data_IF_815181694744
#
_entry.id   IF_815181694744
#
_cell.length_a   1.000
_cell.length_b   1.000
_cell.length_c   1.000
_cell.angle_alpha   90.00
_cell.angle_beta   90.00
_cell.angle_gamma   90.00
#
_symmetry.space_group_name_H-M   'P 1'
#
loop_
_entity.id
_entity.type
_entity.pdbx_description
1 polymer ?
#
# COMPACT_ATOMS: atom_id res chain seq x y z
N UNK A 1 73.08 -80.62 -35.49
CA UNK A 1 72.47 -81.61 -36.06
C UNK A 1 70.93 -81.77 -36.46
N UNK A 2 70.57 -81.47 -37.46
CA UNK A 2 69.52 -81.13 -38.09
C UNK A 2 67.87 -80.18 -37.58
N UNK A 3 67.63 -79.86 -38.45
CA UNK A 3 66.69 -78.83 -38.18
C UNK A 3 65.42 -79.78 -38.48
N UNK A 4 64.49 -79.46 -37.24
CA UNK A 4 63.10 -80.11 -37.08
C UNK A 4 62.25 -79.52 -38.07
N UNK A 5 61.40 -80.08 -39.25
CA UNK A 5 60.37 -79.30 -39.98
C UNK A 5 59.09 -79.29 -38.84
N UNK A 6 58.84 -78.14 -39.06
CA UNK A 6 56.97 -77.60 -38.26
C UNK A 6 56.29 -77.97 -39.53
N UNK A 7 55.18 -78.61 -38.90
CA UNK A 7 54.01 -79.23 -40.04
C UNK A 7 53.27 -78.17 -39.94
N UNK A 8 52.54 -77.50 -41.06
CA UNK A 8 51.56 -76.27 -41.52
C UNK A 8 50.07 -76.50 -40.33
N UNK A 9 49.59 -75.59 -40.41
CA UNK A 9 48.58 -75.39 -39.26
C UNK A 9 47.18 -76.14 -40.26
N UNK A 10 46.39 -77.06 -39.49
CA UNK A 10 45.19 -77.55 -39.94
C UNK A 10 43.67 -76.80 -39.61
N UNK A 11 43.86 -75.90 -40.84
CA UNK A 11 42.28 -75.28 -40.80
C UNK A 11 41.24 -76.12 -40.68
N UNK A 12 40.78 -76.75 -39.60
CA UNK A 12 39.27 -77.31 -39.67
C UNK A 12 38.26 -76.34 -39.81
N UNK A 13 37.83 -76.25 -41.32
CA UNK A 13 36.72 -75.44 -41.44
C UNK A 13 35.42 -76.12 -40.59
N UNK A 14 35.69 -75.76 -38.99
CA UNK A 14 34.14 -75.52 -38.74
C UNK A 14 33.00 -74.23 -39.26
N UNK A 15 31.85 -74.90 -39.78
CA UNK A 15 31.05 -74.77 -40.42
C UNK A 15 30.00 -73.99 -39.50
N UNK A 16 30.33 -72.96 -38.73
CA UNK A 16 29.35 -71.98 -38.30
C UNK A 16 28.13 -72.23 -39.11
N UNK A 17 27.22 -72.78 -38.91
CA UNK A 17 26.03 -72.94 -39.35
C UNK A 17 25.68 -71.61 -38.59
N UNK A 18 25.68 -70.54 -39.30
CA UNK A 18 25.08 -68.96 -39.07
C UNK A 18 23.51 -69.14 -38.24
N UNK A 19 23.44 -69.34 -37.14
CA UNK A 19 21.90 -69.48 -36.22
C UNK A 19 20.89 -68.46 -36.78
N UNK A 20 19.93 -69.55 -37.64
CA UNK A 20 18.50 -68.92 -38.30
C UNK A 20 17.96 -67.79 -37.28
N UNK A 21 17.74 -66.38 -37.95
CA UNK A 21 17.05 -65.60 -37.55
C UNK A 21 16.15 -65.86 -36.81
N UNK A 22 15.07 -66.58 -37.12
CA UNK A 22 14.10 -67.20 -36.72
C UNK A 22 13.91 -67.72 -35.30
N UNK A 23 15.38 -68.82 -35.22
CA UNK A 23 15.02 -69.35 -33.98
C UNK A 23 15.84 -68.45 -32.62
N UNK A 24 16.61 -67.39 -33.25
CA UNK A 24 17.10 -66.55 -32.34
C UNK A 24 16.31 -65.30 -31.78
N UNK A 25 14.85 -65.29 -32.62
CA UNK A 25 13.43 -64.97 -32.22
C UNK A 25 12.91 -65.59 -31.24
N UNK A 26 13.21 -66.80 -30.88
CA UNK A 26 12.28 -68.28 -30.70
C UNK A 26 11.32 -68.65 -30.95
N UNK A 27 10.93 -69.11 -32.80
CA UNK A 27 9.99 -69.88 -33.21
C UNK A 27 10.96 -70.72 -33.61
N UNK A 28 10.21 -72.23 -33.31
CA UNK A 28 10.53 -73.27 -33.43
C UNK A 28 10.37 -74.16 -34.38
N UNK A 29 10.97 -74.73 -35.49
CA UNK A 29 10.84 -75.15 -36.30
C UNK A 29 9.76 -76.65 -35.99
N UNK A 30 8.60 -76.78 -36.53
CA UNK A 30 7.65 -77.72 -36.34
C UNK A 30 7.08 -77.67 -37.41
N UNK A 31 6.41 -79.30 -37.53
CA UNK A 31 5.64 -79.83 -38.66
C UNK A 31 4.49 -79.49 -38.77
N UNK A 32 3.52 -78.70 -39.60
CA UNK A 32 2.56 -78.18 -39.67
C UNK A 32 2.04 -78.89 -40.57
N UNK A 33 0.18 -79.26 -40.66
CA UNK A 33 -0.76 -79.54 -41.89
C UNK A 33 -0.58 -81.18 -41.62
N UNK A 34 -2.03 -81.66 -42.33
CA UNK A 34 -2.87 -82.83 -41.95
C UNK A 34 -1.75 -83.66 -42.66
N UNK A 35 -1.12 -84.55 -41.62
CA UNK A 35 0.14 -85.56 -41.90
C UNK A 35 1.38 -84.86 -41.86
N UNK A 36 1.84 -83.68 -41.13
CA UNK A 36 3.18 -83.44 -40.26
C UNK A 36 4.18 -83.27 -41.55
N UNK A 37 3.65 -83.50 -42.89
CA UNK A 37 4.71 -82.79 -44.11
C UNK A 37 5.49 -81.81 -44.70
N UNK A 38 4.66 -80.79 -43.71
CA UNK A 38 5.21 -79.51 -44.27
C UNK A 38 6.08 -78.88 -42.89
N UNK A 39 7.32 -78.50 -43.19
CA UNK A 39 7.95 -77.95 -42.20
C UNK A 39 7.78 -75.97 -42.11
N UNK A 40 6.83 -75.95 -40.81
CA UNK A 40 6.42 -74.88 -40.35
C UNK A 40 7.51 -74.38 -39.25
N UNK A 41 7.03 -72.80 -39.04
CA UNK A 41 7.54 -72.26 -37.69
C UNK A 41 6.41 -72.10 -36.77
N UNK A 42 6.23 -72.78 -35.39
CA UNK A 42 5.50 -72.37 -34.12
C UNK A 42 6.60 -71.77 -33.15
N UNK A 43 5.74 -70.70 -32.86
CA UNK A 43 6.08 -70.20 -31.33
C UNK A 43 5.44 -70.65 -30.46
N UNK A 44 6.44 -71.37 -29.33
CA UNK A 44 5.59 -72.12 -27.94
C UNK A 44 5.01 -70.83 -27.37
N UNK A 45 3.57 -71.16 -26.69
CA UNK A 45 2.27 -70.39 -26.67
C UNK A 45 3.45 -69.50 -24.92
N UNK A 46 4.49 -70.19 -24.48
CA UNK A 46 4.86 -69.94 -23.17
C UNK A 46 5.96 -68.31 -23.82
N UNK A 47 5.95 -68.64 -25.06
CA UNK A 47 7.16 -67.32 -25.26
C UNK A 47 6.38 -66.02 -26.32
N UNK A 48 5.12 -66.56 -26.61
CA UNK A 48 4.25 -65.49 -27.12
C UNK A 48 3.89 -64.86 -26.00
N UNK A 49 3.31 -65.61 -24.53
CA UNK A 49 2.77 -64.60 -23.66
C UNK A 49 4.06 -63.73 -23.07
N UNK A 50 5.10 -64.60 -22.65
CA UNK A 50 6.01 -63.77 -22.37
C UNK A 50 6.03 -62.17 -23.26
N UNK A 51 6.53 -62.71 -24.24
CA UNK A 51 6.26 -61.13 -25.57
C UNK A 51 5.05 -60.42 -25.07
N UNK A 52 3.89 -60.95 -25.17
CA UNK A 52 2.32 -59.85 -24.50
C UNK A 52 2.65 -59.22 -23.16
N UNK A 53 3.33 -60.25 -22.54
CA UNK A 53 3.84 -59.61 -21.02
C UNK A 53 4.38 -58.72 -20.99
N UNK A 54 5.81 -58.44 -21.80
CA UNK A 54 6.70 -57.88 -22.23
C UNK A 54 6.11 -56.80 -22.52
N UNK A 55 5.38 -56.89 -23.92
CA UNK A 55 4.96 -55.87 -24.36
C UNK A 55 3.85 -54.39 -23.49
N UNK A 56 2.77 -55.28 -22.80
CA UNK A 56 2.42 -54.68 -21.39
C UNK A 56 2.82 -53.97 -20.19
N UNK A 57 4.09 -54.39 -19.91
CA UNK A 57 4.93 -53.85 -19.23
C UNK A 57 5.64 -52.57 -19.89
N UNK A 58 6.28 -52.82 -21.21
CA UNK A 58 6.62 -51.84 -21.81
C UNK A 58 5.81 -50.38 -21.85
N UNK A 59 4.18 -50.53 -22.21
CA UNK A 59 3.11 -49.88 -22.06
C UNK A 59 2.77 -49.27 -20.80
N UNK A 60 2.96 -49.75 -19.75
CA UNK A 60 2.63 -49.81 -18.58
C UNK A 60 3.91 -48.94 -17.79
N UNK A 61 4.97 -48.90 -17.92
CA UNK A 61 6.04 -48.08 -18.27
C UNK A 61 5.64 -46.94 -18.54
N UNK A 62 5.90 -46.73 -19.93
CA UNK A 62 5.34 -45.73 -20.81
C UNK A 62 4.34 -45.16 -19.82
N UNK A 63 3.01 -45.39 -19.71
CA UNK A 63 2.15 -44.59 -19.08
C UNK A 63 2.19 -43.90 -17.58
N UNK A 64 3.37 -44.96 -16.57
CA UNK A 64 3.94 -44.25 -16.01
C UNK A 64 4.71 -42.78 -15.90
N UNK A 65 5.46 -43.08 -16.80
CA UNK A 65 6.78 -41.68 -17.40
C UNK A 65 5.33 -40.39 -17.76
N UNK A 66 4.67 -41.06 -18.46
CA UNK A 66 3.37 -40.12 -18.92
C UNK A 66 3.03 -39.17 -17.76
N UNK A 67 2.35 -40.21 -16.89
CA UNK A 67 1.82 -39.26 -15.43
C UNK A 67 2.72 -38.49 -14.74
N UNK A 68 3.83 -39.02 -14.41
CA UNK A 68 4.69 -38.41 -13.73
C UNK A 68 4.78 -37.19 -14.33
N UNK A 69 5.45 -37.08 -15.85
CA UNK A 69 5.72 -36.27 -16.38
C UNK A 69 4.44 -35.19 -16.57
N UNK A 70 3.70 -35.60 -16.57
CA UNK A 70 1.74 -34.43 -16.34
C UNK A 70 1.93 -33.96 -14.57
N UNK A 71 2.40 -34.52 -13.54
CA UNK A 71 2.02 -34.44 -12.82
C UNK A 71 3.59 -33.35 -12.51
N UNK A 72 5.18 -33.22 -12.78
CA UNK A 72 6.01 -32.63 -12.85
C UNK A 72 5.73 -31.34 -13.88
N UNK A 73 5.10 -31.46 -14.66
CA UNK A 73 4.39 -30.33 -15.67
C UNK A 73 3.92 -29.54 -14.59
N UNK A 74 2.66 -29.82 -13.62
CA UNK A 74 1.33 -29.67 -13.22
C UNK A 74 2.22 -28.69 -11.59
N UNK A 75 3.40 -29.33 -11.66
CA UNK A 75 4.14 -28.55 -9.99
C UNK A 75 4.78 -28.07 -10.26
N UNK A 76 5.77 -27.71 -11.63
CA UNK A 76 6.57 -26.93 -12.11
C UNK A 76 5.71 -25.59 -12.68
N UNK A 77 4.51 -25.29 -12.89
CA UNK A 77 3.24 -24.68 -13.64
C UNK A 77 2.93 -24.28 -11.91
N UNK A 78 2.78 -24.55 -11.02
CA UNK A 78 2.35 -24.66 -9.35
C UNK A 78 3.20 -23.75 -8.62
N UNK A 79 4.35 -24.70 -9.29
CA UNK A 79 5.65 -23.73 -8.71
C UNK A 79 6.10 -22.28 -9.44
N UNK A 80 5.93 -21.83 -10.48
CA UNK A 80 6.05 -20.86 -11.29
C UNK A 80 4.80 -19.89 -11.07
N UNK A 81 3.94 -20.29 -10.89
CA UNK A 81 2.94 -19.02 -11.04
C UNK A 81 3.10 -18.65 -9.21
N UNK A 82 3.47 -19.60 -8.39
CA UNK A 82 3.75 -19.12 -6.87
C UNK A 82 4.64 -17.93 -7.07
N UNK A 83 5.90 -18.31 -7.62
CA UNK A 83 7.04 -16.90 -7.80
C UNK A 83 6.75 -15.98 -8.43
N UNK A 84 5.77 -16.14 -9.57
CA UNK A 84 5.44 -15.23 -10.33
C UNK A 84 4.06 -13.99 -9.04
N UNK A 85 3.50 -15.06 -8.25
CA UNK A 85 2.45 -14.29 -7.38
C UNK A 85 3.26 -13.45 -6.20
N UNK A 86 4.07 -14.04 -5.80
CA UNK A 86 5.36 -13.27 -5.14
C UNK A 86 5.76 -11.71 -5.50
N UNK A 87 6.29 -12.18 -6.85
CA UNK A 87 6.59 -11.06 -7.60
C UNK A 87 5.69 -9.75 -7.59
N UNK A 88 4.64 -10.78 -8.19
CA UNK A 88 3.30 -9.49 -8.18
C UNK A 88 2.48 -8.62 -7.19
N UNK A 89 2.80 -9.56 -5.98
CA UNK A 89 2.10 -9.10 -4.97
C UNK A 89 3.27 -8.02 -4.51
N UNK A 90 4.41 -8.40 -4.25
CA UNK A 90 5.83 -7.05 -4.41
C UNK A 90 5.76 -6.06 -5.19
N UNK A 91 5.29 -6.37 -6.59
CA UNK A 91 5.23 -5.06 -7.69
C UNK A 91 3.44 -4.54 -7.06
N UNK A 92 2.43 -4.99 -6.86
CA UNK A 92 1.28 -4.22 -6.48
C UNK A 92 1.03 -3.63 -4.96
N UNK A 93 2.16 -4.05 -3.99
CA UNK A 93 2.61 -3.80 -2.74
C UNK A 93 3.76 -2.80 -3.12
N UNK A 94 3.94 -2.30 -3.46
CA UNK A 94 5.13 -1.29 -4.14
C UNK A 94 4.47 -0.17 -4.51
N UNK A 95 3.61 -0.50 -6.08
CA UNK A 95 2.34 0.39 -6.59
C UNK A 95 1.19 0.78 -5.40
N UNK A 96 0.90 0.39 -4.70
CA UNK A 96 -0.31 0.81 -3.10
C UNK A 96 1.08 1.62 -2.59
N UNK A 97 2.48 1.60 -2.12
CA UNK A 97 3.04 2.33 -1.49
C UNK A 97 2.93 3.72 -2.49
N UNK A 98 3.92 3.96 -3.70
CA UNK A 98 4.34 4.61 -4.30
C UNK A 98 2.94 6.20 -4.62
N UNK A 99 2.02 5.15 -4.94
CA UNK A 99 0.43 5.76 -4.96
C UNK A 99 -0.08 5.89 -3.66
N UNK A 100 0.30 5.66 -2.10
CA UNK A 100 -0.04 6.30 -1.30
C UNK A 100 0.84 7.35 -0.83
N UNK A 101 1.93 7.27 -1.04
CA UNK A 101 2.80 8.50 -0.87
C UNK A 101 2.75 9.91 -2.52
N UNK A 102 1.86 9.41 -3.35
CA UNK A 102 1.15 10.46 -4.13
C UNK A 102 0.17 10.94 -3.56
N UNK A 103 -0.26 10.21 -3.11
CA UNK A 103 -2.15 10.70 -2.10
C UNK A 103 -1.71 11.72 -1.10
N UNK A 104 -0.56 11.54 -0.80
CA UNK A 104 -0.48 12.54 0.37
C UNK A 104 0.17 13.43 0.06
N UNK A 105 1.12 13.54 -1.06
CA UNK A 105 1.35 14.70 -1.36
C UNK A 105 0.78 16.03 -2.45
N UNK A 106 -0.57 14.87 -2.69
CA UNK A 106 -1.82 15.83 -3.65
C UNK A 106 -2.77 16.45 -2.19
N UNK A 107 -3.06 15.76 -1.71
CA UNK A 107 -3.65 15.67 -0.07
C UNK A 107 -2.67 17.58 0.31
N UNK A 108 -1.67 17.64 0.49
CA UNK A 108 -0.78 18.41 0.93
C UNK A 108 -0.54 19.76 0.09
N UNK A 109 -0.57 19.42 -1.44
CA UNK A 109 -0.70 20.14 -2.13
C UNK A 109 -1.84 20.99 -2.62
N UNK A 110 -3.19 20.53 -1.88
CA UNK A 110 -4.57 21.33 -1.92
C UNK A 110 -5.09 21.70 -1.27
N UNK A 111 -4.97 21.42 0.31
CA UNK A 111 -4.34 22.26 1.74
C UNK A 111 -3.53 23.82 1.40
N UNK A 112 -2.07 23.39 0.74
CA UNK A 112 -1.21 24.20 0.49
C UNK A 112 -2.30 24.94 -0.31
N UNK A 113 -2.70 24.96 -1.49
CA UNK A 113 -3.83 25.55 -2.37
C UNK A 113 -4.49 26.54 -1.43
N UNK A 114 -5.69 25.87 -0.74
CA UNK A 114 -6.73 26.26 0.33
C UNK A 114 -6.22 27.59 1.12
N UNK A 115 -4.88 27.03 1.48
CA UNK A 115 -4.82 28.00 2.53
C UNK A 115 -3.84 29.68 1.64
N UNK A 116 -3.08 28.81 0.83
CA UNK A 116 -2.86 30.20 0.15
C UNK A 116 -3.68 31.51 -0.56
N UNK A 117 -5.25 30.86 -0.95
CA UNK A 117 -6.41 31.11 -1.21
C UNK A 117 -6.78 32.54 0.28
N UNK A 118 -6.81 31.74 1.05
CA UNK A 118 -7.03 32.56 2.47
C UNK A 118 -6.18 32.96 2.82
N UNK A 119 -5.08 32.97 2.94
CA UNK A 119 -3.88 34.28 3.02
C UNK A 119 -4.13 35.13 2.15
N UNK A 120 -4.21 35.24 0.31
CA UNK A 120 -4.58 36.35 -0.16
C UNK A 120 -6.04 37.28 0.52
N UNK A 121 -6.94 36.27 0.61
CA UNK A 121 -8.22 37.06 0.86
C UNK A 121 -7.77 37.82 2.15
N UNK A 122 -7.16 37.11 3.45
CA UNK A 122 -6.49 38.27 4.35
C UNK A 122 -5.84 39.12 4.17
N UNK A 123 -4.56 39.07 3.25
CA UNK A 123 -3.94 40.13 2.89
C UNK A 123 -4.68 41.47 1.96
N UNK A 124 -5.71 41.06 1.04
CA UNK A 124 -6.47 42.03 0.51
C UNK A 124 -7.73 42.75 1.37
N UNK A 125 -8.25 42.04 2.65
CA UNK A 125 -8.73 42.29 3.77
C UNK A 125 -8.08 43.94 4.60
N UNK A 126 -6.62 43.04 5.10
CA UNK A 126 -5.81 44.09 5.53
C UNK A 126 -5.53 45.06 4.69
N UNK A 127 -5.27 45.21 3.14
CA UNK A 127 -5.18 46.20 2.72
C UNK A 127 -5.98 47.31 2.82
N UNK A 128 -7.06 46.93 2.94
CA UNK A 128 -8.24 47.98 2.93
C UNK A 128 -8.04 48.52 4.66
N UNK A 129 -8.18 47.61 5.16
CA UNK A 129 -7.96 48.66 6.73
C UNK A 129 -6.42 49.83 6.94
N UNK A 130 -5.58 49.10 6.36
CA UNK A 130 -4.30 50.08 6.17
C UNK A 130 -4.55 51.09 5.53
N UNK A 131 -5.23 51.36 4.45
CA UNK A 131 -5.62 52.53 3.54
C UNK A 131 -6.25 53.43 4.68
N UNK A 132 -7.40 53.45 5.03
CA UNK A 132 -8.06 53.44 6.06
C UNK A 132 -7.44 54.13 7.56
N UNK A 133 -6.16 53.58 7.88
CA UNK A 133 -5.48 53.59 9.39
C UNK A 133 -4.30 55.00 8.91
N UNK A 134 -3.71 54.43 7.37
CA UNK A 134 -2.67 55.36 6.82
C UNK A 134 -3.32 56.92 6.63
N UNK A 135 -4.64 56.78 5.86
CA UNK A 135 -5.96 58.57 6.06
C UNK A 135 -5.53 58.95 7.25
N UNK A 136 -6.05 58.54 8.59
CA UNK A 136 -6.17 58.65 9.69
C UNK A 136 -5.05 59.21 10.08
N UNK A 137 -3.92 58.67 10.31
CA UNK A 137 -2.79 58.98 11.03
C UNK A 137 -2.01 60.15 10.10
N UNK A 138 -2.20 60.60 8.92
CA UNK A 138 -1.84 61.73 7.92
C UNK A 138 -2.72 63.08 8.63
N UNK A 139 -3.87 62.71 8.56
CA UNK A 139 -5.36 64.26 8.50
C UNK A 139 -4.39 64.22 10.32
N UNK A 140 -4.43 63.28 11.23
CA UNK A 140 -3.84 63.73 12.61
C UNK A 140 -2.25 64.82 12.54
N UNK A 141 -1.40 63.84 12.19
CA UNK A 141 0.22 64.54 11.96
C UNK A 141 -0.04 66.14 10.83
N UNK A 142 -1.41 65.81 9.94
CA UNK A 142 -1.01 67.45 9.18
C UNK A 142 -1.58 68.19 10.11
N UNK A 143 -2.74 67.96 11.02
CA UNK A 143 -3.33 68.86 12.60
C UNK A 143 -1.81 68.92 12.95
N UNK A 144 -0.91 68.33 13.68
CA UNK A 144 0.01 68.48 14.89
C UNK A 144 0.88 69.67 14.09
N UNK A 145 1.46 68.71 12.69
CA UNK A 145 2.91 69.44 12.14
C UNK A 145 2.11 70.98 11.25
N UNK A 146 0.92 71.71 11.66
CA UNK A 146 0.60 72.77 10.94
C UNK A 146 0.30 72.91 9.63
N UNK A 147 0.23 72.05 9.30
CA UNK A 147 0.75 71.86 7.40
C UNK A 147 -0.40 72.53 7.19
N UNK A 148 -0.75 72.94 5.64
CA UNK A 148 -1.74 73.04 4.89
C UNK A 148 -2.52 71.65 4.40
N UNK A 149 -3.85 71.62 4.84
CA UNK A 149 -4.33 70.23 4.86
C UNK A 149 -4.42 69.94 3.13
N UNK A 150 -4.38 70.98 2.58
CA UNK A 150 -4.14 70.61 0.85
C UNK A 150 -2.69 70.07 0.38
N UNK A 151 -1.74 70.30 1.01
CA UNK A 151 -0.51 69.86 0.99
C UNK A 151 -0.17 68.67 1.77
N UNK A 152 -0.77 68.30 2.88
CA UNK A 152 -0.30 66.90 3.83
C UNK A 152 -1.36 66.28 2.91
N UNK A 153 -2.51 66.71 2.56
CA UNK A 153 -3.35 65.62 1.34
C UNK A 153 -2.64 65.14 -0.07
N UNK A 154 -1.83 66.12 -0.59
CA UNK A 154 -1.44 65.94 -1.28
C UNK A 154 -0.37 64.56 -1.09
N UNK A 155 0.20 64.97 0.02
CA UNK A 155 1.74 64.09 0.10
C UNK A 155 1.13 62.62 0.81
N UNK A 156 -0.17 62.69 1.23
CA UNK A 156 -0.93 61.50 1.76
C UNK A 156 -0.78 60.68 0.44
N UNK A 157 -2.24 61.38 -0.50
CA UNK A 157 -2.22 60.28 -1.52
C UNK A 157 -0.74 59.91 -2.68
N UNK A 158 -0.02 61.36 -2.34
CA UNK A 158 1.54 59.97 -3.15
C UNK A 158 1.99 58.64 -2.52
N UNK A 159 2.20 59.08 -1.41
CA UNK A 159 2.82 57.82 0.02
C UNK A 159 1.78 56.68 -0.51
N UNK A 160 0.63 56.99 -0.38
CA UNK A 160 -0.95 56.39 -0.42
C UNK A 160 -0.78 55.51 -1.84
N UNK A 161 -0.65 56.39 -3.07
CA UNK A 161 -0.45 55.53 -4.35
C UNK A 161 1.33 54.82 -5.04
N UNK A 162 1.76 55.44 -3.86
CA UNK A 162 3.25 54.77 -4.21
C UNK A 162 3.25 53.36 -3.63
N UNK A 163 2.66 53.33 -2.08
CA UNK A 163 2.59 52.42 -1.36
C UNK A 163 1.60 51.07 -1.98
N UNK A 164 0.18 51.73 -2.28
CA UNK A 164 -0.85 51.27 -3.64
C UNK A 164 0.19 50.58 -4.64
N UNK A 165 0.63 51.25 -5.71
CA UNK A 165 1.31 50.46 -6.41
C UNK A 165 2.41 49.40 -6.03
N UNK A 166 3.34 49.52 -5.62
CA UNK A 166 4.38 48.68 -4.57
C UNK A 166 3.63 47.27 -4.12
N UNK A 167 2.64 47.37 -3.31
CA UNK A 167 1.57 46.14 -2.90
C UNK A 167 0.95 45.49 -4.24
N UNK A 168 0.59 46.64 -4.97
CA UNK A 168 -0.63 45.67 -6.11
C UNK A 168 0.23 44.98 -7.04
N UNK A 169 1.94 45.31 -7.13
CA UNK A 169 3.17 43.99 -7.40
C UNK A 169 2.85 43.04 -6.54
N UNK A 170 3.12 42.89 -5.78
CA UNK A 170 3.32 42.52 -4.68
C UNK A 170 2.02 41.30 -5.03
N UNK A 171 0.95 41.72 -4.70
CA UNK A 171 -0.66 41.18 -4.85
C UNK A 171 -0.96 40.30 -5.73
N UNK A 172 -0.28 41.23 -7.16
CA UNK A 172 -0.31 40.31 -8.64
C UNK A 172 0.74 39.05 -8.03
N UNK A 173 1.86 39.50 -7.91
CA UNK A 173 2.87 38.37 -7.42
C UNK A 173 2.35 37.03 -6.72
N UNK A 174 1.80 37.80 -6.05
CA UNK A 174 1.63 36.46 -4.69
C UNK A 174 -0.02 36.10 -5.63
N UNK A 175 -0.80 36.18 -6.56
CA UNK A 175 -1.95 35.95 -6.75
C UNK A 175 -1.26 34.59 -7.96
N UNK A 176 -0.05 35.29 -8.59
CA UNK A 176 0.15 34.17 -9.51
C UNK A 176 0.59 32.94 -9.32
N UNK A 177 1.28 33.20 -8.00
CA UNK A 177 1.92 31.78 -7.18
C UNK A 177 0.59 31.29 -6.46
N UNK A 178 -0.33 31.67 -5.96
CA UNK A 178 -1.59 30.97 -5.61
C UNK A 178 -2.72 30.27 -6.71
N UNK A 179 -2.48 31.09 -7.97
CA UNK A 179 -3.18 30.47 -8.88
C UNK A 179 -2.23 29.13 -9.39
N UNK A 180 -0.72 29.35 -9.11
CA UNK A 180 0.19 28.14 -9.78
C UNK A 180 -0.23 27.22 -9.15
N UNK A 181 -0.50 27.16 -6.85
CA UNK A 181 -0.42 26.43 -6.34
C UNK A 181 -1.87 25.63 -6.35
N UNK A 182 -2.80 26.58 -6.77
CA UNK A 182 -4.12 26.12 -7.38
C UNK A 182 -4.16 24.91 -8.43
N UNK A 183 -3.76 25.48 -9.66
CA UNK A 183 -3.42 24.65 -10.53
C UNK A 183 -2.90 23.36 -10.22
N UNK A 184 -2.03 23.19 -9.62
CA UNK A 184 -1.28 22.07 -8.88
C UNK A 184 -2.18 21.39 -7.98
N UNK A 185 -2.88 21.93 -7.15
CA UNK A 185 -4.07 21.10 -6.22
C UNK A 185 -4.90 20.42 -7.29
N UNK A 186 -5.62 21.44 -8.08
CA UNK A 186 -6.31 21.02 -9.19
C UNK A 186 -5.93 19.86 -10.14
N UNK A 187 -4.62 19.69 -10.64
CA UNK A 187 -4.53 18.40 -11.06
C UNK A 187 -4.38 17.70 -10.11
N UNK A 188 -3.51 17.58 -8.95
CA UNK A 188 -3.33 16.73 -7.65
C UNK A 188 -4.73 16.16 -7.63
N UNK A 189 -5.87 16.82 -7.28
CA UNK A 189 -7.32 15.83 -7.50
C UNK A 189 -7.78 15.53 -8.84
N UNK A 190 -7.36 15.64 -9.50
CA UNK A 190 -7.50 14.75 -11.37
C UNK A 190 -6.62 13.80 -11.14
N UNK A 191 -5.23 13.93 -10.81
CA UNK A 191 -4.51 12.30 -10.68
C UNK A 191 -5.01 11.49 -9.26
N UNK A 192 -5.45 12.14 -8.24
CA UNK A 192 -5.81 11.21 -6.93
C UNK A 192 -6.80 10.12 -7.56
N UNK A 193 -7.52 10.80 -8.31
CA UNK A 193 -8.93 10.31 -8.36
C UNK A 193 -8.57 9.32 -9.85
N UNK A 194 -7.37 9.69 -10.50
CA UNK A 194 -7.25 8.57 -11.62
C UNK A 194 -6.75 7.35 -10.87
N UNK A 195 -5.69 7.65 -9.87
CA UNK A 195 -4.81 6.83 -9.11
C UNK A 195 -5.39 5.77 -8.52
N UNK A 196 -6.29 6.63 -7.52
CA UNK A 196 -7.91 5.80 -6.27
C UNK A 196 -8.66 4.49 -7.56
N UNK A 197 -8.11 5.38 -8.82
CA UNK A 197 -9.52 4.27 -9.39
C UNK A 197 -8.55 2.93 -10.62
N UNK A 198 -7.25 3.20 -10.98
CA UNK A 198 -6.62 2.54 -11.00
C UNK A 198 -6.10 1.60 -10.26
N UNK A 199 -5.92 1.85 -9.09
CA UNK A 199 -5.73 1.32 -7.69
C UNK A 199 -6.43 -0.28 -7.82
N UNK A 200 -7.95 0.46 -6.89
CA UNK A 200 -9.32 -0.28 -7.30
C UNK A 200 -9.61 -1.42 -8.26
N UNK A 201 -8.89 -1.12 -9.58
CA UNK A 201 -9.15 -1.49 -10.52
C UNK A 201 -7.87 -2.35 -10.65
N UNK A 202 -6.96 -2.61 -10.51
CA UNK A 202 -5.45 -3.28 -9.83
C UNK A 202 -6.16 -4.47 -8.95
N UNK A 203 -6.55 -4.17 -7.92
CA UNK A 203 -6.60 -4.83 -6.28
C UNK A 203 -8.06 -5.90 -7.02
N UNK A 204 -9.24 -5.36 -7.65
CA UNK A 204 -9.83 -6.19 -8.21
C UNK A 204 -9.52 -7.25 -8.85
N UNK A 205 -8.56 -7.36 -10.16
CA UNK A 205 -8.28 -7.99 -10.67
C UNK A 205 -7.40 -8.79 -10.29
N UNK A 206 -6.86 -8.77 -9.36
CA UNK A 206 -5.70 -9.54 -8.61
C UNK A 206 -6.43 -9.92 -7.29
N UNK A 207 -7.84 -9.65 -6.75
CA UNK A 207 -8.45 -10.57 -6.26
C UNK A 207 -9.62 -11.63 -6.68
N UNK A 208 -9.84 -11.32 -8.11
CA UNK A 208 -10.35 -12.13 -9.33
C UNK A 208 -8.92 -13.51 -9.51
N UNK A 209 -7.42 -12.98 -9.70
CA UNK A 209 -6.50 -14.20 -9.91
C UNK A 209 -6.54 -14.95 -8.42
N UNK A 210 -6.84 -14.20 -7.39
CA UNK A 210 -6.69 -15.10 -5.82
C UNK A 210 -7.86 -15.96 -5.66
N UNK A 211 -9.12 -15.67 -6.53
CA UNK A 211 -10.19 -16.73 -6.32
C UNK A 211 -9.97 -17.80 -7.57
N UNK A 212 -9.79 -17.87 -8.93
CA UNK A 212 -9.62 -18.33 -9.65
C UNK A 212 -8.73 -19.57 -8.86
N UNK A 213 -7.50 -18.81 -8.29
CA UNK A 213 -6.40 -20.17 -7.96
C UNK A 213 -7.54 -20.96 -6.75
N UNK A 214 -8.08 -20.37 -5.61
CA UNK A 214 -8.47 -21.12 -4.92
C UNK A 214 -9.59 -22.16 -5.46
N UNK A 215 -10.46 -21.88 -6.50
CA UNK A 215 -11.30 -22.97 -7.01
C UNK A 215 -10.31 -24.02 -8.00
N UNK A 216 -8.91 -23.69 -8.36
CA UNK A 216 -8.10 -24.80 -9.26
C UNK A 216 -7.86 -25.77 -8.22
N UNK A 217 -7.98 -25.63 -6.71
CA UNK A 217 -7.43 -26.51 -5.47
C UNK A 217 -6.52 -25.93 -4.91
N UNK A 218 -6.15 -24.85 -5.19
CA UNK A 218 -4.79 -24.25 -4.64
C UNK A 218 -4.75 -24.15 -2.93
N UNK A 219 -3.96 -24.78 -2.32
CA UNK A 219 -4.35 -24.71 -0.97
C UNK A 219 -3.59 -23.37 -0.43
N UNK A 220 -4.10 -22.39 0.31
CA UNK A 220 -4.43 -20.86 0.50
C UNK A 220 -2.45 -20.68 0.97
N UNK A 221 -2.13 -19.40 0.46
CA UNK A 221 -0.94 -19.26 0.53
C UNK A 221 -1.11 -18.60 1.83
N UNK A 222 -0.91 -19.72 3.16
CA UNK A 222 -0.04 -18.75 4.54
C UNK A 222 1.05 -18.63 4.62
N UNK A 223 1.80 -17.65 3.99
CA UNK A 223 2.79 -17.57 4.16
C UNK A 223 3.32 -18.03 5.47
N UNK A 224 4.49 -19.34 5.34
CA UNK A 224 4.47 -19.88 6.49
C UNK A 224 5.50 -18.33 7.21
N UNK A 225 4.96 -17.90 8.58
CA UNK A 225 5.60 -17.34 9.76
C UNK A 225 6.42 -18.19 10.24
N UNK A 226 8.05 -17.95 9.88
CA UNK A 226 8.52 -18.98 10.15
C UNK A 226 9.17 -18.57 11.69
N UNK A 227 7.74 -19.59 12.38
CA UNK A 227 8.66 -19.99 13.53
C UNK A 227 8.90 -19.30 14.96
N UNK A 228 9.42 -17.73 14.41
CA UNK A 228 8.83 -16.87 15.69
C UNK A 228 7.72 -17.25 17.05
N UNK A 229 7.91 -18.08 17.20
CA UNK A 229 7.16 -17.89 18.51
C UNK A 229 8.22 -16.83 19.78
N UNK A 230 7.67 -15.99 19.41
CA UNK A 230 7.75 -14.97 20.49
C UNK A 230 7.48 -15.86 22.17
N UNK A 231 8.35 -16.49 22.56
CA UNK A 231 8.31 -16.72 24.28
C UNK A 231 8.45 -15.33 24.28
N UNK A 232 7.39 -14.82 25.39
CA UNK A 232 7.49 -13.73 26.13
C UNK A 232 8.69 -13.41 27.42
N UNK A 233 9.61 -12.80 26.80
CA UNK A 233 10.66 -11.95 28.15
C UNK A 233 10.70 -10.69 27.05
N UNK A 234 10.19 -9.77 27.44
CA UNK A 234 10.77 -8.62 27.07
C UNK A 234 11.87 -7.73 27.96
N UNK A 235 13.00 -8.20 27.80
CA UNK A 235 14.18 -7.33 28.37
C UNK A 235 14.99 -6.95 27.29
N UNK A 236 14.84 -5.63 27.00
CA UNK A 236 15.18 -5.22 25.98
C UNK A 236 17.11 -4.66 26.68
N UNK A 237 17.75 -5.40 26.17
CA UNK A 237 19.03 -5.02 25.96
C UNK A 237 20.42 -5.54 24.99
N UNK A 238 20.10 -4.63 24.10
CA UNK A 238 20.81 -4.32 22.81
C UNK A 238 21.93 -5.24 22.11
N UNK A 239 22.16 -5.44 21.29
CA UNK A 239 23.51 -5.84 20.61
C UNK A 239 22.44 -5.65 19.01
N UNK A 240 23.63 -4.94 18.34
CA UNK A 240 23.84 -4.31 16.96
C UNK A 240 24.24 -6.02 16.08
N UNK A 241 23.76 -6.49 15.07
CA UNK A 241 24.57 -7.35 14.30
C UNK A 241 23.47 -8.41 13.74
N UNK A 242 22.77 -7.89 12.43
CA UNK A 242 21.74 -8.67 12.16
C UNK A 242 20.86 -7.60 10.47
N UNK A 243 21.80 -6.62 9.81
CA UNK A 243 21.22 -6.30 9.21
C UNK A 243 21.10 -7.02 7.56
N UNK A 244 20.40 -8.56 7.89
CA UNK A 244 19.06 -9.09 6.48
C UNK A 244 18.07 -8.22 6.57
N UNK A 245 18.14 -7.14 5.77
CA UNK A 245 17.42 -6.35 5.25
C UNK A 245 15.73 -7.42 5.66
N UNK A 246 14.82 -7.67 6.57
CA UNK A 246 13.43 -7.47 6.86
C UNK A 246 13.03 -5.96 5.86
N UNK A 247 13.42 -6.12 4.63
CA UNK A 247 11.94 -5.11 3.95
C UNK A 247 10.97 -5.37 4.43
N UNK A 248 10.88 -4.57 5.97
CA UNK A 248 9.54 -4.15 6.65
C UNK A 248 8.36 -4.19 5.45
N UNK A 249 7.44 -4.69 5.37
CA UNK A 249 6.09 -4.97 4.72
C UNK A 249 5.78 -3.15 5.14
N UNK A 250 5.77 -1.90 4.21
CA UNK A 250 5.80 -0.72 4.42
C UNK A 250 4.28 -0.82 4.64
N UNK A 251 3.40 -1.25 3.62
CA UNK A 251 1.66 -1.32 3.82
C UNK A 251 1.94 -1.97 5.45
N UNK A 252 2.61 -2.57 6.05
CA UNK A 252 2.40 -3.10 7.03
C UNK A 252 2.12 -1.84 8.22
N UNK A 253 3.31 -1.07 7.98
CA UNK A 253 3.55 0.22 8.91
C UNK A 253 2.33 1.10 8.88
N UNK A 254 2.25 1.12 7.34
CA UNK A 254 0.78 2.31 6.98
C UNK A 254 -0.79 1.89 7.40
N UNK A 255 -0.61 0.39 7.44
CA UNK A 255 -2.28 -0.01 8.56
C UNK A 255 -1.89 -0.09 10.05
N UNK A 256 -0.54 -0.35 10.42
CA UNK A 256 -0.67 0.20 11.62
C UNK A 256 -1.13 1.12 12.37
N UNK A 257 -0.67 2.13 11.47
CA UNK A 257 -1.05 3.67 11.69
C UNK A 257 -2.13 4.01 11.65
N UNK A 258 -2.96 3.47 10.67
CA UNK A 258 -4.53 3.25 10.33
C UNK A 258 -5.65 2.55 11.54
N UNK A 259 -4.86 1.42 12.09
CA UNK A 259 -5.73 0.77 13.08
C UNK A 259 -5.34 1.56 14.43
N UNK A 260 -4.16 2.36 15.12
CA UNK A 260 -3.98 2.93 15.82
C UNK A 260 -4.78 4.30 15.87
N UNK A 261 -5.26 5.25 14.40
CA UNK A 261 -6.09 5.95 14.66
C UNK A 261 -7.50 5.53 14.25
N UNK A 262 -7.80 4.20 14.44
CA UNK A 262 -9.19 3.92 14.40
C UNK A 262 -9.23 2.94 15.23
N UNK A 263 -8.42 2.99 16.27
CA UNK A 263 -8.58 2.41 17.56
C UNK A 263 -8.86 3.51 18.83
N UNK A 264 -8.07 4.40 18.51
CA UNK A 264 -8.09 6.31 19.51
C UNK A 264 -9.45 6.96 19.11
N UNK A 265 -10.09 6.30 17.65
CA UNK A 265 -11.41 7.06 17.30
C UNK A 265 -12.57 6.15 17.85
N UNK A 266 -11.99 4.77 18.10
CA UNK A 266 -13.38 3.95 18.47
C UNK A 266 -13.24 4.47 20.36
N UNK A 267 -12.43 4.61 20.93
CA UNK A 267 -12.57 4.60 22.23
C UNK A 267 -13.06 5.79 22.59
N UNK A 268 -12.71 6.98 21.81
CA UNK A 268 -14.04 8.12 21.82
C UNK A 268 -15.20 7.93 21.32
N UNK A 269 -15.82 7.27 20.06
CA UNK A 269 -16.71 7.43 19.91
C UNK A 269 -17.86 6.19 20.38
N UNK A 270 -17.48 5.35 20.22
CA UNK A 270 -18.25 3.89 20.33
C UNK A 270 -19.58 3.80 21.11
N UNK A 271 -20.14 5.00 21.86
CA UNK A 271 -21.17 4.46 22.19
C UNK A 271 -22.22 5.99 21.93
N UNK A 272 -22.77 6.79 22.84
CA UNK A 272 -23.14 8.13 22.74
C UNK A 272 -23.09 8.67 21.60
N UNK A 273 -22.07 8.92 20.68
CA UNK A 273 -21.94 9.72 19.85
C UNK A 273 -22.73 9.15 18.37
N UNK A 274 -22.46 8.02 18.35
CA UNK A 274 -22.98 6.84 17.61
C UNK A 274 -24.37 6.56 17.26
N UNK A 275 -24.97 6.69 18.62
CA UNK A 275 -26.72 5.99 18.86
C UNK A 275 -27.15 7.85 18.35
N UNK A 276 -26.30 9.00 18.88
CA UNK A 276 -27.41 10.37 18.73
C UNK A 276 -27.06 10.85 17.32
N UNK A 277 -25.86 10.79 16.74
CA UNK A 277 -25.42 11.40 15.37
C UNK A 277 -26.01 10.67 13.98
N UNK A 278 -26.78 10.81 13.49
CA UNK A 278 -27.84 10.52 12.59
C UNK A 278 -28.63 11.53 12.19
N UNK A 279 -29.49 11.39 10.67
CA UNK A 279 -29.96 11.76 9.99
C UNK A 279 -31.71 12.27 11.23
N UNK A 280 -31.88 13.47 11.05
CA UNK A 280 -32.72 14.18 11.72
C UNK A 280 -32.20 15.00 13.36
N UNK A 281 -31.22 14.38 13.69
CA UNK A 281 -30.86 15.24 14.97
C UNK A 281 -30.17 16.54 14.46
N UNK A 282 -30.48 18.00 15.21
CA UNK A 282 -30.04 19.08 15.00
C UNK A 282 -28.99 18.95 15.22
N UNK A 283 -27.48 18.93 15.52
CA UNK A 283 -26.08 18.65 16.03
C UNK A 283 -25.83 18.09 14.26
N UNK A 284 -26.36 16.75 14.19
CA UNK A 284 -25.50 16.45 12.43
C UNK A 284 -26.40 17.26 11.70
N UNK A 285 -27.04 17.64 11.73
CA UNK A 285 -28.01 18.57 10.37
C UNK A 285 -27.16 19.89 10.34
N UNK A 286 -26.72 20.17 11.43
CA UNK A 286 -25.68 21.66 11.27
C UNK A 286 -24.44 21.32 11.18
N UNK A 287 -23.58 19.95 10.98
CA UNK A 287 -22.52 19.29 10.67
C UNK A 287 -22.85 19.02 8.90
N UNK A 288 -23.84 18.09 8.40
CA UNK A 288 -23.75 18.73 7.54
C UNK A 288 -23.81 19.70 6.86
N UNK A 289 -24.58 20.96 7.10
CA UNK A 289 -24.73 21.72 6.61
C UNK A 289 -23.29 22.81 6.41
N UNK A 290 -22.13 22.10 7.25
CA UNK A 290 -21.25 22.87 7.25
C UNK A 290 -20.19 22.42 6.62
N UNK A 291 -20.37 20.50 6.22
CA UNK A 291 -19.47 20.23 5.40
C UNK A 291 -20.15 20.72 3.78
N UNK A 292 -21.25 20.73 3.96
CA UNK A 292 -21.70 20.91 2.31
C UNK A 292 -21.20 22.42 2.17
N UNK A 293 -21.12 23.72 3.02
CA UNK A 293 -20.18 24.58 3.08
C UNK A 293 -18.68 24.83 2.60
N UNK A 294 -18.07 23.61 3.43
CA UNK A 294 -16.62 23.29 3.24
C UNK A 294 -16.54 22.74 1.58
N UNK A 295 -17.23 22.02 1.31
CA UNK A 295 -17.24 21.18 -0.53
C UNK A 295 -17.77 22.41 -0.89
N UNK A 296 -18.23 23.46 -0.95
CA UNK A 296 -18.38 24.50 -1.57
C UNK A 296 -17.51 24.75 -2.68
N UNK A 297 -18.10 26.00 -3.76
CA UNK A 297 -16.25 27.04 -4.25
C UNK A 297 -16.15 27.74 -3.38
N UNK A 298 -16.67 27.94 -2.42
CA UNK A 298 -16.22 29.32 -1.47
C UNK A 298 -16.28 28.77 -0.32
N UNK A 299 -14.53 27.75 0.21
CA UNK A 299 -14.54 27.04 0.87
C UNK A 299 -14.01 28.35 2.03
N UNK A 300 -14.99 27.61 3.19
CA UNK A 300 -14.22 29.08 4.40
C UNK A 300 -13.02 28.63 5.01
N UNK A 301 -12.18 29.63 5.71
CA UNK A 301 -11.00 29.39 6.13
C UNK A 301 -11.14 28.43 7.37
N UNK A 302 -10.07 27.62 7.73
CA UNK A 302 -9.45 26.55 8.77
C UNK A 302 -10.21 27.36 10.25
N UNK A 303 -10.24 28.95 10.19
CA UNK A 303 -9.94 29.40 11.66
C UNK A 303 -12.10 29.59 11.12
N UNK A 304 -12.65 29.95 10.06
CA UNK A 304 -13.93 30.23 10.18
C UNK A 304 -14.77 28.41 9.84
N UNK A 305 -14.18 27.66 10.10
CA UNK A 305 -14.84 26.12 10.44
C UNK A 305 -14.37 25.94 11.93
N UNK A 306 -13.56 26.14 12.39
CA UNK A 306 -13.27 26.13 13.81
C UNK A 306 -14.47 26.82 14.60
N UNK A 307 -14.48 27.92 14.02
CA UNK A 307 -15.51 28.61 14.91
C UNK A 307 -16.59 28.27 14.75
N UNK A 308 -17.19 27.65 13.58
CA UNK A 308 -18.33 27.12 12.88
C UNK A 308 -18.80 25.81 13.93
N UNK A 309 -17.62 24.90 13.95
CA UNK A 309 -17.43 23.95 14.83
C UNK A 309 -17.39 24.22 16.38
N UNK A 310 -17.30 25.71 17.18
CA UNK A 310 -17.48 25.55 18.61
C UNK A 310 -19.03 26.17 18.53
N UNK A 311 -19.46 26.60 18.10
CA UNK A 311 -20.83 26.82 17.53
C UNK A 311 -22.14 25.80 17.76
N UNK A 312 -21.41 24.47 17.30
CA UNK A 312 -22.08 23.10 17.51
C UNK A 312 -22.01 22.72 18.77
N UNK A 313 -23.06 21.96 18.81
CA UNK A 313 -23.30 21.50 20.97
C UNK A 313 -22.62 20.42 20.86
N UNK A 314 -21.58 19.53 20.18
CA UNK A 314 -20.89 18.55 20.32
C UNK A 314 -21.03 17.45 21.48
N UNK A 315 -21.01 18.50 22.20
CA UNK A 315 -20.91 18.13 24.13
C UNK A 315 -22.65 17.62 24.23
N UNK A 316 -23.61 17.92 23.60
CA UNK A 316 -24.73 17.24 24.01
C UNK A 316 -25.12 15.95 23.13
N UNK A 317 -24.06 15.57 22.35
CA UNK A 317 -23.85 14.35 21.46
C UNK A 317 -22.88 13.26 21.91
N UNK A 318 -22.16 13.90 22.93
CA UNK A 318 -20.81 13.43 23.35
C UNK A 318 -19.85 13.04 22.48
N UNK A 319 -19.89 13.71 21.57
CA UNK A 319 -18.59 13.90 21.05
C UNK A 319 -17.83 15.36 20.87
N UNK A 320 -17.88 15.14 22.02
CA UNK A 320 -16.67 16.94 22.59
C UNK A 320 -15.55 16.84 22.02
N UNK A 321 -14.64 17.57 21.56
CA UNK A 321 -13.34 17.43 21.14
C UNK A 321 -12.65 17.42 22.47
N UNK A 322 -12.34 16.31 22.20
CA UNK A 322 -11.30 16.36 23.63
C UNK A 322 -10.11 17.00 23.49
N UNK A 323 -9.15 17.44 24.26
CA UNK A 323 -7.88 18.06 24.58
C UNK A 323 -6.70 17.29 23.94
N UNK A 324 -7.15 16.22 23.27
CA UNK A 324 -5.91 15.26 22.88
C UNK A 324 -5.68 15.52 21.40
N UNK A 325 -6.46 15.68 20.51
CA UNK A 325 -6.41 15.67 19.10
C UNK A 325 -6.15 16.48 18.25
N UNK A 326 -4.83 16.85 17.72
CA UNK A 326 -5.23 18.21 17.17
C UNK A 326 -4.71 17.51 15.46
N UNK A 327 -6.09 17.79 15.09
CA UNK A 327 -6.81 17.32 13.88
C UNK A 327 -6.82 18.39 13.17
N UNK A 328 -6.70 18.55 12.08
CA UNK A 328 -7.28 19.76 11.10
C UNK A 328 -9.20 20.01 11.64
N UNK A 329 -9.34 21.18 11.37
CA UNK A 329 -10.98 21.46 11.82
C UNK A 329 -11.72 20.82 10.29
N UNK A 330 -11.56 20.76 9.03
CA UNK A 330 -11.75 19.88 8.31
C UNK A 330 -12.00 18.58 8.44
N UNK A 331 -10.96 18.02 8.82
CA UNK A 331 -11.16 16.60 9.11
C UNK A 331 -11.84 16.43 10.40
N UNK A 332 -12.00 16.79 11.47
CA UNK A 332 -12.61 16.66 12.46
C UNK A 332 -14.21 16.50 11.75
N UNK A 333 -14.75 17.51 10.87
CA UNK A 333 -16.01 17.71 10.66
C UNK A 333 -16.18 16.59 9.71
N UNK A 334 -15.19 15.90 8.90
CA UNK A 334 -15.75 14.78 8.37
C UNK A 334 -15.51 13.66 8.85
N UNK A 335 -15.04 13.56 10.08
CA UNK A 335 -14.98 12.55 11.37
C UNK A 335 -16.40 12.28 11.86
N UNK A 336 -16.93 13.70 12.31
CA UNK A 336 -18.02 13.47 12.71
C UNK A 336 -19.12 12.87 12.04
N UNK A 337 -19.34 13.86 10.37
CA UNK A 337 -20.31 12.99 9.66
C UNK A 337 -20.08 11.78 8.94
N UNK A 338 -19.01 11.03 9.54
CA UNK A 338 -19.03 9.58 8.83
C UNK A 338 -19.53 8.56 10.06
N UNK A 339 -19.49 8.96 11.71
CA UNK A 339 -19.69 8.15 12.75
C UNK A 339 -20.61 7.24 12.37
N UNK A 340 -21.60 7.49 11.60
CA UNK A 340 -23.05 6.95 11.78
C UNK A 340 -22.08 5.55 10.32
N UNK A 341 -22.09 6.10 9.37
CA UNK A 341 -21.40 5.59 7.99
C UNK A 341 -20.54 4.79 8.45
N UNK A 342 -19.18 4.12 9.37
CA UNK A 342 -18.38 3.71 9.06
C UNK A 342 -18.67 2.55 9.57
N UNK A 343 -18.31 1.60 8.65
CA UNK A 343 -18.29 -0.64 9.31
C UNK A 343 -17.49 -0.30 10.55
N UNK A 344 -18.02 -0.41 11.67
CA UNK A 344 -16.81 -0.26 13.13
C UNK A 344 -16.80 -1.99 12.97
N UNK A 345 -17.93 -2.76 12.80
CA UNK A 345 -18.20 -4.25 13.13
C UNK A 345 -17.03 -4.94 12.30
N UNK A 346 -17.03 -4.28 11.02
CA UNK A 346 -16.26 -4.74 9.87
C UNK A 346 -15.15 -4.80 9.81
N UNK A 347 -14.84 -3.53 9.70
CA UNK A 347 -13.28 -2.87 10.61
C UNK A 347 -12.55 -3.78 11.68
N UNK A 348 -12.90 -4.08 12.80
CA UNK A 348 -12.85 -4.46 14.30
C UNK A 348 -12.41 -6.03 13.63
N UNK A 349 -13.51 -6.34 12.45
CA UNK A 349 -12.89 -8.22 12.07
C UNK A 349 -11.62 -7.89 11.51
N UNK A 350 -11.92 -6.90 10.38
CA UNK A 350 -10.71 -6.78 9.58
C UNK A 350 -9.51 -6.45 10.06
N UNK A 351 -9.30 -5.85 10.99
CA UNK A 351 -8.36 -5.74 11.78
C UNK A 351 -7.92 -7.27 12.66
N UNK A 352 -9.04 -8.46 12.96
CA UNK A 352 -8.63 -9.16 13.60
C UNK A 352 -7.56 -10.40 12.64
N UNK A 353 -8.31 -10.05 11.57
CA UNK A 353 -8.20 -11.25 10.36
C UNK A 353 -6.52 -10.67 10.11
N UNK A 354 -6.76 -9.75 9.95
CA UNK A 354 -4.75 -8.45 9.42
C UNK A 354 -4.29 -9.66 10.76
N UNK A 355 -4.40 -9.07 11.82
CA UNK A 355 -3.26 -9.34 13.33
C UNK A 355 -3.37 -10.74 13.17
N UNK A 356 -4.12 -11.59 13.04
CA UNK A 356 -4.32 -13.10 13.08
C UNK A 356 -3.68 -13.86 11.76
N UNK A 357 -3.01 -13.19 10.82
CA UNK A 357 -2.55 -13.13 9.87
C UNK A 357 -2.83 -14.04 8.82
N UNK A 358 -5.19 -14.01 9.05
CA UNK A 358 -5.88 -14.81 7.94
C UNK A 358 -6.20 -13.74 6.89
N UNK A 359 -5.46 -12.49 7.01
CA UNK A 359 -5.60 -11.62 5.56
C UNK A 359 -4.37 -11.06 5.50
N UNK A 360 -3.82 -11.03 4.41
CA UNK A 360 -2.41 -10.36 3.79
C UNK A 360 -2.69 -8.96 4.56
N UNK A 361 -1.86 -7.86 4.00
CA UNK A 361 -2.15 -6.33 3.89
C UNK A 361 -2.57 -5.43 2.67
N UNK A 362 -2.48 -6.83 1.58
CA UNK A 362 -2.71 -5.88 -0.03
C UNK A 362 -4.80 -6.58 0.33
N UNK A 363 -4.96 -7.35 0.47
CA UNK A 363 -6.12 -7.68 1.04
C UNK A 363 -7.13 -6.59 1.77
N UNK A 364 -6.11 -6.19 2.71
CA UNK A 364 -7.04 -6.06 4.30
C UNK A 364 -6.93 -3.89 3.30
N UNK A 365 -5.91 -3.68 2.89
CA UNK A 365 -5.79 -2.17 2.05
C UNK A 365 -6.67 -2.13 1.42
N UNK A 366 -6.91 -2.89 0.52
CA UNK A 366 -8.13 -2.60 -0.42
C UNK A 366 -9.56 -3.01 -0.24
N UNK A 367 -9.79 -3.30 0.86
CA UNK A 367 -11.21 -3.26 1.48
C UNK A 367 -11.28 -1.75 1.93
N UNK A 368 -9.91 -1.18 2.67
CA UNK A 368 -9.93 0.45 3.25
C UNK A 368 -10.54 1.10 1.56
N UNK A 369 -9.21 0.79 1.28
CA UNK A 369 -9.67 1.62 0.05
C UNK A 369 -11.16 2.01 -1.02
N UNK A 370 -12.01 0.41 -1.03
CA UNK A 370 -13.13 0.22 -1.07
C UNK A 370 -13.91 1.06 -0.12
N UNK A 371 -13.56 0.87 1.10
CA UNK A 371 -14.73 1.89 1.67
C UNK A 371 -14.42 3.37 2.13
N UNK A 372 -12.89 3.82 1.38
CA UNK A 372 -12.92 5.03 1.31
C UNK A 372 -13.65 5.64 0.16
N UNK A 373 -14.08 5.21 -0.78
CA UNK A 373 -14.29 5.35 -2.13
C UNK A 373 -15.70 5.38 -2.16
N UNK A 374 -16.25 4.56 -1.18
CA UNK A 374 -17.98 4.60 -0.88
C UNK A 374 -18.01 6.07 -0.02
N UNK A 375 -16.90 6.81 0.43
CA UNK A 375 -17.47 7.80 1.70
C UNK A 375 -17.93 7.20 3.19
N UNK A 376 -17.53 5.60 3.50
CA UNK A 376 -17.41 5.37 4.53
C UNK A 376 -16.28 5.23 5.48
N UNK A 377 -15.47 5.95 5.31
CA UNK A 377 -13.85 6.58 5.87
C UNK A 377 -13.53 8.06 5.75
N UNK A 378 -13.04 8.09 7.05
CA UNK A 378 -12.02 9.57 7.00
C UNK A 378 -11.31 10.05 6.08
N UNK A 379 -10.66 10.34 5.09
CA UNK A 379 -9.72 10.72 3.98
C UNK A 379 -8.26 10.68 4.71
N UNK A 380 -8.12 11.09 6.34
CA UNK A 380 -7.31 11.50 6.62
C UNK A 380 -6.94 10.45 7.35
N UNK A 381 -7.57 9.10 7.75
CA UNK A 381 -6.95 8.28 8.46
C UNK A 381 -6.44 7.00 7.55
N UNK A 382 -5.88 6.49 6.26
CA UNK A 382 -5.41 6.54 5.55
C UNK A 382 -3.74 7.20 5.00
N UNK A 383 -4.13 8.31 5.43
CA UNK A 383 -2.89 9.60 5.42
C UNK A 383 -1.86 9.18 6.44
N UNK A 384 -2.43 9.11 7.78
CA UNK A 384 -2.13 9.13 9.06
C UNK A 384 -0.72 7.71 9.05
N UNK A 385 -1.36 6.63 8.18
CA UNK A 385 -0.07 5.71 8.07
C UNK A 385 1.29 6.83 7.53
N UNK A 386 1.01 7.15 6.48
CA UNK A 386 2.34 7.27 6.22
C UNK A 386 3.29 8.44 6.94
N UNK A 387 2.77 9.30 7.70
CA UNK A 387 3.62 10.41 8.50
C UNK A 387 4.11 9.68 9.45
N UNK A 388 4.00 8.33 10.47
CA UNK A 388 4.83 7.81 11.32
C UNK A 388 6.47 7.46 11.23
N UNK A 389 7.29 7.35 10.15
CA UNK A 389 8.40 7.60 10.23
C UNK A 389 8.74 8.75 9.96
N UNK A 390 8.03 10.27 9.24
CA UNK A 390 7.97 11.42 10.01
C UNK A 390 8.06 11.70 11.49
N UNK A 391 7.60 11.32 12.36
CA UNK A 391 6.87 11.33 13.54
C UNK A 391 8.14 10.84 14.50
N UNK A 392 8.36 9.38 13.99
CA UNK A 392 9.47 8.66 14.67
C UNK A 392 11.22 9.02 14.90
N UNK A 393 10.93 9.55 13.40
CA UNK A 393 12.31 10.73 13.33
C UNK A 393 12.11 11.75 14.14
N UNK A 394 11.11 12.59 13.98
CA UNK A 394 10.86 13.63 14.76
C UNK A 394 11.56 13.54 16.54
N UNK A 395 10.92 12.27 16.85
CA UNK A 395 10.91 12.02 18.17
C UNK A 395 12.34 11.33 18.26
N UNK A 396 12.84 10.92 17.85
CA UNK A 396 14.36 10.65 18.00
C UNK A 396 15.54 11.57 17.85
N UNK A 397 15.26 12.26 16.74
CA UNK A 397 16.17 14.08 16.47
C UNK A 397 15.81 14.59 17.92
N UNK A 398 14.69 14.83 18.68
CA UNK A 398 14.09 15.43 19.86
C UNK A 398 14.41 15.01 21.10
N UNK A 399 14.93 13.29 21.13
CA UNK A 399 15.51 12.64 22.14
C UNK A 399 17.41 12.81 22.20
N UNK A 400 17.64 13.09 20.79
CA UNK A 400 19.31 12.95 20.76
C UNK A 400 19.38 14.44 21.24
N UNK A 401 18.48 15.67 20.82
CA UNK A 401 18.69 17.25 21.00
C UNK A 401 18.62 17.06 22.82
N UNK A 402 17.74 16.24 23.32
CA UNK A 402 17.75 16.34 24.68
C UNK A 402 18.98 15.51 25.62
N UNK A 403 19.50 14.36 24.89
CA UNK A 403 20.45 14.03 25.61
C UNK A 403 21.58 14.63 25.22
N UNK A 404 21.83 15.52 24.07
CA UNK A 404 23.16 16.49 23.78
C UNK A 404 23.09 17.29 24.82
N UNK A 405 21.92 18.37 25.14
CA UNK A 405 21.72 19.24 26.31
C UNK A 405 22.14 18.59 27.18
N UNK A 406 21.69 17.32 27.88
CA UNK A 406 21.84 17.01 29.02
C UNK A 406 23.10 16.63 28.81
N UNK A 407 24.21 16.05 28.69
CA UNK A 407 25.18 15.73 28.55
C UNK A 407 26.37 17.34 28.14
N UNK A 408 25.65 18.41 27.73
CA UNK A 408 26.21 19.81 28.11
C UNK A 408 26.32 20.29 28.96
N UNK A 409 24.95 19.98 30.02
CA UNK A 409 24.87 20.65 31.52
C UNK A 409 25.88 19.94 32.43
N UNK A 410 26.04 18.52 32.04
CA UNK A 410 26.82 17.81 33.27
C UNK A 410 27.90 18.43 32.65
N UNK A 411 28.62 18.13 31.62
CA UNK A 411 29.88 18.57 31.23
C UNK A 411 30.38 20.48 31.83
N UNK A 412 29.16 21.14 32.17
CA UNK A 412 29.46 22.10 32.37
C UNK A 412 29.50 22.33 33.68
N UNK A 413 28.54 21.25 35.06
CA UNK A 413 28.92 21.15 36.21
C UNK A 413 30.42 20.68 36.66
N UNK A 414 30.80 19.75 35.97
CA UNK A 414 32.39 18.95 35.94
C UNK A 414 33.41 20.08 35.91
N UNK A 415 33.70 21.10 35.10
CA UNK A 415 33.96 22.63 34.55
C UNK A 415 33.92 23.24 35.77
N UNK A 416 33.07 23.95 36.37
CA UNK A 416 32.39 24.39 37.20
C UNK A 416 32.77 23.94 38.89
N UNK A 417 33.13 22.20 39.09
CA UNK A 417 33.54 22.17 40.28
C UNK A 417 35.12 21.77 40.14
N UNK A 418 35.91 21.83 39.27
CA UNK A 418 37.34 21.43 38.83
C UNK A 418 37.96 23.25 39.22
#
# INVERSE_FOLDING_TARGET
MAPASVPPPTFAADLMTTPDILETVGFEKSKIGSGDKELGYVIKRSRLRGLAAGSAAVVGVLAIVVVLTLFEVRFERRSFHRKLRKEEHHAASKLAEVEMELWSQYRDDIVESNEAQALLRSLNTSYASLQVRLQSTIDSAAKELNLNKDKAAHLADLILREVASMQQDNVKHAKHLVDHLVSAGKRGASLERHVSRELVKEMEEEEKHIKEDEQEGGVPYHEPEEGHRLHGDHRLEGTHGGNETRESDHLKDLLEGFWFTFNDYESEFKDKPRSLLKDGHPVYEQLKDLQAKIRSPETPSEEEIGQALDKIDLSSVGAGLGSGRVLPAMDIVEELILIPKIPHKELTALEKDWRDGTKDSVTVFGKLAEWHAQGQLPSGWLAQGVKKEELEEEKEEKQEEAKEAKETKEAKKETEAS
#
